data_IF_921322841130
#
_entry.id   IF_921322841130
#
_cell.length_a   1.000
_cell.length_b   1.000
_cell.length_c   1.000
_cell.angle_alpha   90.00
_cell.angle_beta   90.00
_cell.angle_gamma   90.00
#
_symmetry.space_group_name_H-M   'P 1'
#
loop_
_entity.id
_entity.type
_entity.pdbx_description
1 polymer ?
#
# COMPACT_ATOMS: atom_id res chain seq x y z
N UNK A 1 17.47 -0.34 8.26
CA UNK A 1 16.14 -0.66 7.69
C UNK A 1 14.94 -1.05 8.49
N UNK A 2 15.18 -1.18 9.86
CA UNK A 2 14.20 -1.13 11.28
C UNK A 2 13.13 0.44 10.93
N UNK A 3 14.28 1.27 11.26
CA UNK A 3 13.77 2.59 11.52
C UNK A 3 12.60 3.28 10.01
N UNK A 4 13.28 2.59 9.18
CA UNK A 4 12.58 3.04 7.44
C UNK A 4 11.47 2.40 7.31
N UNK A 5 11.59 1.18 7.39
CA UNK A 5 9.82 0.25 7.56
C UNK A 5 9.05 0.69 8.37
N UNK A 6 8.89 1.01 9.79
CA UNK A 6 8.70 2.29 11.11
C UNK A 6 8.16 3.12 10.27
N UNK A 7 8.70 3.84 9.91
CA UNK A 7 8.28 5.20 9.17
C UNK A 7 7.86 5.07 8.15
N UNK A 8 7.79 4.35 7.19
CA UNK A 8 7.04 4.04 6.05
C UNK A 8 5.72 3.59 6.70
N UNK A 9 5.79 2.70 7.46
CA UNK A 9 4.66 2.08 8.09
C UNK A 9 3.39 3.27 8.30
N UNK A 10 4.04 4.21 9.68
CA UNK A 10 3.27 5.26 10.21
C UNK A 10 2.80 5.94 8.70
N UNK A 11 3.69 6.74 8.23
CA UNK A 11 3.56 7.52 7.04
C UNK A 11 2.55 7.13 6.26
N UNK A 12 2.38 5.86 5.44
CA UNK A 12 1.77 5.21 4.80
C UNK A 12 -0.19 5.35 5.15
N UNK A 13 -0.23 4.81 6.83
CA UNK A 13 -1.19 5.01 7.73
C UNK A 13 -1.82 5.92 8.03
N UNK A 14 -1.01 7.21 7.73
CA UNK A 14 -1.41 8.68 8.31
C UNK A 14 -1.89 9.32 7.00
N UNK A 15 -1.23 8.83 5.52
CA UNK A 15 -1.94 9.17 4.34
C UNK A 15 -3.02 8.52 4.14
N UNK A 16 -3.18 7.39 4.36
CA UNK A 16 -4.54 6.41 4.18
C UNK A 16 -5.62 6.75 5.07
N UNK A 17 -5.29 7.72 6.17
CA UNK A 17 -6.39 8.05 7.08
C UNK A 17 -6.71 9.66 6.16
N UNK A 18 -5.52 10.36 5.71
CA UNK A 18 -6.23 11.84 5.10
C UNK A 18 -7.00 11.63 3.78
N UNK A 19 -6.15 10.65 3.15
CA UNK A 19 -6.73 10.41 2.01
C UNK A 19 -8.25 9.43 1.72
N UNK A 20 -8.66 8.71 2.88
CA UNK A 20 -9.97 7.92 3.22
C UNK A 20 -10.84 9.15 3.50
N UNK A 21 -10.46 9.93 4.33
CA UNK A 21 -11.58 11.06 4.96
C UNK A 21 -11.52 11.99 3.88
N UNK A 22 -10.78 12.12 3.23
CA UNK A 22 -10.88 12.89 2.15
C UNK A 22 -12.01 12.17 0.60
N UNK A 23 -11.53 11.33 0.50
CA UNK A 23 -12.78 10.35 -0.48
C UNK A 23 -14.42 10.40 0.01
N UNK A 24 -14.20 10.35 1.63
CA UNK A 24 -15.64 10.32 2.25
C UNK A 24 -16.69 11.35 1.91
N UNK A 25 -15.53 12.53 2.24
CA UNK A 25 -16.39 13.63 2.30
C UNK A 25 -16.32 14.83 1.03
N UNK A 26 -14.76 15.24 0.77
CA UNK A 26 -14.84 15.88 -0.73
C UNK A 26 -15.22 15.26 -1.96
N UNK A 27 -14.37 14.08 -2.11
CA UNK A 27 -14.73 13.21 -3.52
C UNK A 27 -16.00 12.88 -3.78
N UNK A 28 -17.17 12.51 -2.83
CA UNK A 28 -18.30 12.49 -3.78
C UNK A 28 -19.12 12.95 -4.21
N UNK A 29 -18.80 14.05 -4.17
CA UNK A 29 -19.56 15.35 -5.84
C UNK A 29 -18.70 15.20 -6.75
N UNK A 30 -17.65 14.88 -6.95
CA UNK A 30 -16.78 14.87 -8.09
C UNK A 30 -16.38 13.62 -8.66
N UNK A 31 -16.49 12.74 -7.86
CA UNK A 31 -16.61 11.23 -8.79
C UNK A 31 -17.53 10.65 -8.55
N UNK A 32 -17.70 9.61 -9.76
CA UNK A 32 -18.88 8.92 -9.92
C UNK A 32 -18.84 8.05 -9.16
N UNK A 33 -19.94 6.61 -8.94
CA UNK A 33 -19.57 5.69 -8.04
C UNK A 33 -18.54 4.68 -7.81
N UNK A 34 -17.65 4.31 -9.30
CA UNK A 34 -16.97 3.53 -9.61
C UNK A 34 -15.75 3.81 -9.16
N UNK A 35 -15.53 5.42 -9.59
CA UNK A 35 -14.50 6.00 -9.52
C UNK A 35 -14.27 5.78 -7.61
N UNK A 36 -15.39 6.61 -7.28
CA UNK A 36 -15.27 6.25 -5.51
C UNK A 36 -15.09 5.06 -4.81
N UNK A 37 -15.40 4.46 -5.49
CA UNK A 37 -15.17 2.79 -5.14
C UNK A 37 -13.91 2.34 -5.38
N UNK A 38 -13.30 2.34 -6.63
CA UNK A 38 -11.74 2.63 -6.51
C UNK A 38 -11.04 2.98 -5.57
N UNK A 39 -11.21 4.68 -5.90
CA UNK A 39 -10.69 5.23 -4.42
C UNK A 39 -9.84 4.74 -2.97
N UNK A 40 -11.31 4.27 -2.62
CA UNK A 40 -11.89 3.30 -1.79
C UNK A 40 -11.08 2.06 -1.55
N UNK A 41 -10.67 1.40 -2.70
CA UNK A 41 -9.74 0.12 -2.07
C UNK A 41 -8.62 0.66 -2.56
N UNK A 42 -7.87 1.77 -3.35
CA UNK A 42 -6.47 2.16 -2.93
C UNK A 42 -6.03 2.12 -1.45
N UNK A 43 -7.37 3.43 -0.86
CA UNK A 43 -7.19 3.58 0.33
C UNK A 43 -7.16 2.31 1.48
N UNK A 44 -7.31 1.58 1.36
CA UNK A 44 -7.79 0.17 2.09
C UNK A 44 -6.36 -0.32 1.71
N UNK A 45 -5.81 -0.71 0.65
CA UNK A 45 -5.12 -1.29 0.38
C UNK A 45 -3.74 -0.77 0.71
N UNK A 46 -3.56 0.41 1.00
CA UNK A 46 -2.70 1.26 1.77
C UNK A 46 -2.63 1.12 3.23
N UNK A 47 -3.79 1.59 3.89
CA UNK A 47 -3.58 1.24 5.13
C UNK A 47 -3.24 -0.03 5.61
N UNK A 48 -3.84 -1.04 4.77
CA UNK A 48 -3.44 -2.95 5.48
C UNK A 48 -2.18 -3.07 5.17
N UNK A 49 -1.28 -2.74 3.97
CA UNK A 49 0.30 -2.42 4.02
C UNK A 49 0.82 -1.85 4.73
N UNK A 50 0.32 -0.48 5.28
CA UNK A 50 0.94 0.24 6.52
C UNK A 50 1.24 -0.55 7.60
N UNK A 51 -0.42 -1.16 8.13
CA UNK A 51 0.26 -2.44 9.45
C UNK A 51 1.04 -3.57 9.28
N UNK A 52 0.83 -4.00 8.25
CA UNK A 52 1.90 -5.04 8.21
C UNK A 52 3.48 -4.83 7.75
N UNK A 53 3.49 -3.64 7.24
CA UNK A 53 5.32 -2.66 7.70
C UNK A 53 5.34 -2.74 9.30
N UNK A 54 4.34 -1.88 9.92
CA UNK A 54 4.78 -1.26 11.00
C UNK A 54 4.77 -3.24 11.78
N UNK A 55 4.01 -3.98 11.62
CA UNK A 55 4.13 -5.34 12.32
C UNK A 55 5.40 -6.02 11.80
N UNK A 56 6.04 -6.05 10.56
CA UNK A 56 6.86 -6.60 10.27
C UNK A 56 8.44 -5.26 10.61
N UNK A 57 8.64 -4.10 10.91
CA UNK A 57 9.29 -3.45 11.56
C UNK A 57 9.37 -3.42 13.29
N UNK A 58 8.35 -4.38 13.80
CA UNK A 58 8.26 -4.61 14.99
C UNK A 58 9.15 -5.87 15.26
N UNK A 59 8.34 -6.86 14.71
CA UNK A 59 8.78 -8.34 14.33
C UNK A 59 10.11 -8.99 14.11
N UNK A 60 10.68 -7.98 12.87
CA UNK A 60 11.86 -8.45 12.05
C UNK A 60 13.49 -7.66 12.62
N UNK A 61 14.24 -8.44 12.79
CA UNK A 61 15.49 -7.97 13.17
C UNK A 61 16.34 -7.61 11.86
N UNK A 62 15.40 -7.91 10.35
CA UNK A 62 15.99 -7.46 9.01
C UNK A 62 17.62 -8.03 8.81
N UNK A 63 17.73 -9.05 9.91
CA UNK A 63 19.48 -9.96 8.99
C UNK A 63 19.16 -10.93 7.91
N UNK A 64 18.16 -11.62 7.80
CA UNK A 64 17.71 -12.40 6.20
C UNK A 64 17.11 -11.23 5.34
N UNK A 65 17.53 -11.63 3.93
CA UNK A 65 16.93 -10.65 2.61
C UNK A 65 15.69 -11.00 2.64
N UNK A 66 14.88 -12.07 2.97
CA UNK A 66 13.76 -12.18 2.67
C UNK A 66 12.89 -11.32 3.41
N UNK A 67 13.29 -10.60 4.84
CA UNK A 67 12.57 -9.39 5.62
C UNK A 67 12.98 -8.10 5.00
N UNK A 68 14.28 -8.47 4.44
CA UNK A 68 14.13 -7.17 3.67
C UNK A 68 13.30 -7.09 2.51
N UNK A 69 13.35 -7.98 1.70
CA UNK A 69 12.16 -8.32 0.46
C UNK A 69 11.08 -7.80 0.74
N UNK A 70 10.57 -7.99 1.76
CA UNK A 70 9.03 -7.93 2.64
C UNK A 70 9.42 -6.66 2.90
N UNK A 71 9.72 -5.58 3.32
CA UNK A 71 10.19 -4.53 3.69
C UNK A 71 9.96 -3.65 1.92
N UNK A 72 10.63 -3.56 1.07
CA UNK A 72 11.11 -3.06 -0.31
C UNK A 72 9.52 -3.55 -0.94
N UNK A 73 8.96 -4.60 -1.07
CA UNK A 73 8.01 -5.21 -1.89
C UNK A 73 6.27 -4.35 -1.70
N UNK A 74 6.17 -4.72 -0.43
CA UNK A 74 5.18 -3.86 0.69
C UNK A 74 5.52 -2.35 0.09
N UNK A 75 6.70 -1.81 0.42
CA UNK A 75 6.47 -0.13 0.25
C UNK A 75 6.72 0.05 -1.48
N UNK A 76 6.96 -0.27 -2.49
CA UNK A 76 7.13 -0.55 -3.94
C UNK A 76 5.58 -0.64 -4.25
N UNK A 77 5.14 -1.78 -3.83
CA UNK A 77 3.51 -2.10 -4.03
C UNK A 77 2.68 -0.97 -3.42
N UNK A 78 2.86 -0.94 -2.76
CA UNK A 78 1.95 0.06 -2.29
C UNK A 78 1.72 1.57 -2.59
N UNK A 79 2.93 2.54 -3.05
CA UNK A 79 3.36 3.33 -4.14
C UNK A 79 2.68 2.59 -5.58
N UNK A 80 2.86 1.70 -5.76
CA UNK A 80 2.58 1.46 -7.56
C UNK A 80 1.12 1.11 -7.47
N UNK A 81 0.59 0.34 -6.57
CA UNK A 81 -0.57 -0.21 -6.29
C UNK A 81 -2.05 1.04 -5.76
N UNK A 82 -1.84 1.22 -5.05
CA UNK A 82 -2.48 2.70 -4.44
C UNK A 82 -2.53 4.07 -4.99
N UNK A 83 -1.46 4.82 -4.73
CA UNK A 83 -1.04 6.07 -5.85
C UNK A 83 -1.40 6.14 -7.18
N UNK A 84 -1.28 5.03 -8.27
CA UNK A 84 -1.63 4.73 -9.31
C UNK A 84 -3.22 4.81 -8.93
N UNK A 85 -4.07 3.91 -8.20
CA UNK A 85 -5.21 3.72 -7.92
C UNK A 85 -5.57 5.81 -8.02
N UNK A 86 -5.15 6.40 -6.85
CA UNK A 86 -5.47 7.68 -6.74
C UNK A 86 -5.58 8.76 -8.10
N UNK A 87 -4.38 8.23 -8.47
CA UNK A 87 -4.24 9.45 -9.92
C UNK A 87 -5.29 8.75 -11.12
N UNK A 88 -5.41 7.97 -11.16
CA UNK A 88 -6.23 6.95 -12.63
C UNK A 88 -7.84 7.75 -11.60
N UNK A 89 -8.12 8.17 -10.70
CA UNK A 89 -9.38 8.26 -10.25
C UNK A 89 -9.60 9.99 -10.48
N UNK A 90 -8.87 10.56 -9.56
CA UNK A 90 -8.31 11.91 -10.27
C UNK A 90 -8.41 12.55 -11.49
N UNK A 91 -7.68 11.95 -12.17
CA UNK A 91 -7.19 12.48 -13.72
C UNK A 91 -8.44 11.94 -14.46
N UNK A 92 -9.08 10.57 -14.33
CA UNK A 92 -10.46 10.61 -14.65
C UNK A 92 -11.51 11.50 -14.51
N UNK A 93 -11.65 11.76 -13.15
CA UNK A 93 -12.62 13.10 -12.75
C UNK A 93 -12.63 14.39 -13.26
N UNK A 94 -11.36 14.42 -14.06
CA UNK A 94 -10.90 16.03 -14.28
C UNK A 94 -11.30 15.41 -16.43
N UNK A 95 -11.68 14.87 -16.79
CA UNK A 95 -12.06 14.37 -17.95
C UNK A 95 -10.54 14.08 -18.90
N UNK A 96 -9.53 13.87 -18.01
CA UNK A 96 -8.12 13.31 -18.56
C UNK A 96 -7.58 12.32 -18.12
N UNK A 97 -8.06 11.02 -18.26
CA UNK A 97 -7.54 9.62 -17.32
C UNK A 97 -6.44 9.69 -18.26
N UNK A 98 -4.98 9.83 -17.11
CA UNK A 98 -3.71 9.20 -17.32
C UNK A 98 -3.76 7.62 -17.27
N UNK A 99 -4.00 6.98 -18.47
CA UNK A 99 -3.84 5.49 -18.71
C UNK A 99 -2.94 4.62 -18.55
N UNK A 100 -1.70 5.26 -18.62
CA UNK A 100 -0.17 4.56 -18.83
C UNK A 100 -0.60 4.07 -17.03
N UNK A 101 -1.05 4.55 -15.76
CA UNK A 101 -1.36 4.30 -14.40
C UNK A 101 -2.49 3.16 -14.54
N UNK A 102 -2.55 2.50 -15.21
CA UNK A 102 -3.88 1.62 -15.47
C UNK A 102 -2.98 0.19 -15.34
N UNK A 103 -1.89 -0.22 -16.29
CA UNK A 103 -1.29 -1.15 -15.94
C UNK A 103 0.21 -0.80 -14.76
N UNK A 104 0.24 0.18 -14.36
CA UNK A 104 1.10 0.32 -13.32
C UNK A 104 0.64 -0.48 -11.58
N UNK A 105 -1.04 -0.20 -11.41
CA UNK A 105 -1.90 -1.09 -10.30
C UNK A 105 -1.19 -2.17 -10.39
N UNK A 106 -1.49 -3.33 -11.50
CA UNK A 106 -1.27 -4.79 -11.17
C UNK A 106 0.28 -5.11 -10.92
N UNK A 107 0.84 -4.27 -11.69
CA UNK A 107 2.04 -4.43 -11.07
C UNK A 107 2.26 -4.17 -9.91
N UNK A 108 1.79 -3.39 -9.02
CA UNK A 108 2.30 -2.78 -7.65
C UNK A 108 1.45 -4.06 -6.74
N UNK A 109 0.27 -4.71 -7.36
CA UNK A 109 -0.60 -5.61 -7.03
C UNK A 109 0.60 -7.06 -6.80
N UNK A 110 1.16 -7.22 -7.51
CA UNK A 110 2.42 -8.64 -7.47
C UNK A 110 3.35 -8.42 -6.42
N UNK A 111 3.68 -6.82 -6.57
CA UNK A 111 4.89 -6.46 -5.33
C UNK A 111 4.22 -6.88 -4.22
N UNK A 112 2.98 -6.44 -3.97
CA UNK A 112 1.91 -6.77 -2.49
C UNK A 112 1.98 -8.17 -2.12
N UNK A 113 1.85 -8.86 -3.21
CA UNK A 113 1.57 -10.39 -3.58
C UNK A 113 2.94 -11.20 -2.63
N UNK A 114 4.14 -10.73 -3.62
CA UNK A 114 5.23 -11.18 -2.89
C UNK A 114 6.33 -10.25 -1.82
N UNK A 115 5.50 -9.22 -1.38
CA UNK A 115 5.56 -9.14 -0.08
C UNK A 115 5.30 -10.03 1.10
N UNK A 116 3.76 -10.48 0.94
CA UNK A 116 2.88 -10.90 1.76
C UNK A 116 3.85 -12.28 1.61
N UNK A 117 4.37 -13.00 0.63
CA UNK A 117 5.04 -14.38 0.38
C UNK A 117 6.28 -14.03 1.25
N UNK A 118 7.26 -13.19 1.17
CA UNK A 118 8.47 -13.03 1.70
C UNK A 118 8.37 -13.00 3.41
N UNK A 119 6.60 -12.05 3.72
CA UNK A 119 6.69 -12.09 4.94
C UNK A 119 6.31 -13.36 5.58
N UNK A 120 5.30 -14.23 5.18
CA UNK A 120 5.24 -15.47 5.46
C UNK A 120 6.24 -16.03 5.59
N UNK A 121 7.68 -16.14 4.59
CA UNK A 121 8.66 -17.05 4.65
C UNK A 121 9.43 -16.35 5.98
N UNK A 122 9.48 -15.40 6.04
CA UNK A 122 10.46 -14.77 7.26
C UNK A 122 9.86 -15.12 8.38
N UNK A 123 8.43 -15.15 8.79
CA UNK A 123 7.86 -15.00 10.30
C UNK A 123 7.43 -16.99 10.97
N UNK A 124 7.05 -17.34 9.57
CA UNK A 124 7.55 -18.99 10.01
C UNK A 124 8.93 -19.33 10.29
N UNK A 125 9.84 -18.82 10.44
CA UNK A 125 11.29 -19.16 10.88
C UNK A 125 11.64 -18.92 11.60
N UNK A 126 10.96 -17.14 12.30
CA UNK A 126 10.81 -16.92 14.01
C UNK A 126 9.68 -17.17 15.00
N UNK A 127 8.77 -17.76 14.15
CA UNK A 127 7.66 -17.98 14.78
C UNK A 127 7.45 -18.87 16.50
N UNK A 128 8.44 -19.61 15.85
CA UNK A 128 8.76 -20.74 17.25
C UNK A 128 9.63 -19.74 18.74
N UNK A 129 10.11 -18.36 18.29
CA UNK A 129 10.20 -17.58 19.50
C UNK A 129 9.85 -15.86 19.82
N UNK A 130 8.40 -15.75 19.11
CA UNK A 130 7.64 -15.07 18.99
C UNK A 130 6.70 -15.25 20.57
#
# INVERSE_FOLDING_TARGET
MKETVLIFGGVFGALAVVLGAFGAHALKRSFNADQLKSFETGVKYQLYHAFLLIISGIVFPFMEITQTLTAWFLIIGVILFSFSIYGLCWSGSRGRKISILGPITPIGGLFLILGWIFFTISIAKIASYL
#
